data_IF_636610427289
#
_entry.id   IF_636610427289
#
_cell.length_a   1.000
_cell.length_b   1.000
_cell.length_c   1.000
_cell.angle_alpha   90.00
_cell.angle_beta   90.00
_cell.angle_gamma   90.00
#
_symmetry.space_group_name_H-M   'P 1'
#
loop_
_entity.id
_entity.type
_entity.pdbx_description
1 polymer ?
#
# COMPACT_ATOMS: atom_id res chain seq x y z
N UNK A 1 -18.00 56.28 -11.76
CA UNK A 1 -16.92 55.65 -11.91
C UNK A 1 -16.34 54.46 -11.15
N UNK A 2 -16.75 54.69 -9.75
CA UNK A 2 -17.04 53.76 -8.40
C UNK A 2 -17.87 52.86 -8.82
N UNK A 3 -19.12 52.80 -9.24
CA UNK A 3 -20.00 52.11 -9.25
C UNK A 3 -20.19 50.85 -9.77
N UNK A 4 -19.78 50.85 -11.38
CA UNK A 4 -19.11 49.66 -11.91
C UNK A 4 -18.07 48.91 -11.37
N UNK A 5 -17.22 49.50 -10.89
CA UNK A 5 -16.18 49.12 -10.28
C UNK A 5 -16.61 47.35 -9.27
N UNK A 6 -17.09 48.17 -8.16
CA UNK A 6 -18.14 47.35 -7.37
C UNK A 6 -18.94 46.17 -7.89
N UNK A 7 -19.59 46.65 -9.07
CA UNK A 7 -20.74 45.28 -9.62
C UNK A 7 -19.67 44.35 -10.27
N UNK A 8 -18.89 44.88 -10.91
CA UNK A 8 -17.59 43.76 -11.50
C UNK A 8 -16.98 42.83 -10.61
N UNK A 9 -16.85 43.69 -9.40
CA UNK A 9 -15.54 42.93 -8.42
C UNK A 9 -16.90 41.71 -7.74
N UNK A 10 -18.42 41.72 -7.36
CA UNK A 10 -19.22 41.11 -6.79
C UNK A 10 -19.70 39.96 -7.92
N UNK A 11 -19.42 40.28 -9.26
CA UNK A 11 -20.13 39.22 -10.10
C UNK A 11 -18.72 38.21 -9.98
N UNK A 12 -17.38 38.66 -10.24
CA UNK A 12 -16.26 37.73 -9.77
C UNK A 12 -15.89 36.95 -8.91
N UNK A 13 -16.25 37.55 -7.77
CA UNK A 13 -16.70 36.38 -6.04
C UNK A 13 -17.60 35.86 -6.29
N UNK A 14 -18.63 35.88 -6.94
CA UNK A 14 -19.86 35.83 -7.00
C UNK A 14 -19.34 34.06 -7.88
N UNK A 15 -18.88 34.09 -9.13
CA UNK A 15 -18.29 33.74 -10.16
C UNK A 15 -17.48 32.67 -9.42
N UNK A 16 -16.00 32.73 -8.71
CA UNK A 16 -15.04 32.00 -8.59
C UNK A 16 -15.73 31.46 -7.62
N UNK A 17 -16.73 32.00 -6.30
CA UNK A 17 -17.28 30.97 -5.12
C UNK A 17 -17.89 29.96 -6.07
N UNK A 18 -18.99 30.10 -7.16
CA UNK A 18 -19.73 28.83 -7.34
C UNK A 18 -18.98 27.96 -8.02
N UNK A 19 -17.41 28.45 -9.19
CA UNK A 19 -16.97 27.61 -9.53
C UNK A 19 -16.15 26.80 -8.60
N UNK A 20 -15.65 26.87 -7.21
CA UNK A 20 -14.99 26.72 -6.63
C UNK A 20 -15.86 25.22 -5.90
N UNK A 21 -17.35 25.89 -5.24
CA UNK A 21 -18.43 24.75 -5.08
C UNK A 21 -18.28 23.46 -6.12
N UNK A 22 -18.76 23.91 -7.69
CA UNK A 22 -18.50 23.03 -8.15
C UNK A 22 -17.43 21.83 -8.06
N UNK A 23 -16.22 22.46 -8.15
CA UNK A 23 -14.80 21.86 -7.76
C UNK A 23 -14.41 21.04 -7.04
N UNK A 24 -15.15 21.18 -5.55
CA UNK A 24 -15.06 20.34 -4.50
C UNK A 24 -15.70 18.98 -4.39
N UNK A 25 -16.99 18.95 -5.22
CA UNK A 25 -17.37 17.19 -5.16
C UNK A 25 -16.59 16.25 -5.83
N UNK A 26 -16.05 17.04 -6.92
CA UNK A 26 -15.09 16.22 -8.14
C UNK A 26 -14.41 15.86 -7.17
N UNK A 27 -13.19 16.65 -6.52
CA UNK A 27 -12.04 16.69 -6.18
C UNK A 27 -12.10 15.62 -4.91
N UNK A 28 -13.31 15.71 -4.19
CA UNK A 28 -13.87 14.76 -3.59
C UNK A 28 -13.95 13.22 -4.05
N UNK A 29 -14.46 13.12 -4.76
CA UNK A 29 -15.16 11.97 -5.62
C UNK A 29 -13.88 11.46 -6.28
N UNK A 30 -12.48 12.26 -7.02
CA UNK A 30 -11.57 11.42 -6.94
C UNK A 30 -10.74 11.21 -5.92
N UNK A 31 -10.48 11.98 -4.81
CA UNK A 31 -9.83 11.24 -3.52
C UNK A 31 -10.51 9.99 -3.20
N UNK A 32 -11.50 9.77 -2.86
CA UNK A 32 -11.94 8.55 -2.44
C UNK A 32 -12.13 7.60 -3.48
N UNK A 33 -12.08 7.28 -4.66
CA UNK A 33 -12.27 6.36 -6.02
C UNK A 33 -10.46 6.11 -6.12
N UNK A 34 -9.11 6.99 -5.93
CA UNK A 34 -7.88 6.85 -5.88
C UNK A 34 -7.62 6.13 -4.11
N UNK A 35 -8.38 5.94 -3.34
CA UNK A 35 -8.35 5.84 -2.10
C UNK A 35 -8.97 3.76 -1.94
N UNK A 36 -9.84 3.65 -2.71
CA UNK A 36 -10.54 2.58 -3.14
C UNK A 36 -9.69 1.58 -4.18
N UNK A 37 -8.65 1.97 -4.70
CA UNK A 37 -7.64 0.77 -5.68
C UNK A 37 -6.75 0.08 -4.62
N UNK A 38 -6.63 -1.34 -5.01
CA UNK A 38 -6.17 -2.47 -4.82
C UNK A 38 -4.87 -2.29 -5.30
N UNK A 39 -3.86 -1.92 -4.26
CA UNK A 39 -2.46 -1.73 -4.45
C UNK A 39 -1.86 -2.89 -4.44
N UNK A 40 -1.66 -4.15 -3.63
CA UNK A 40 -1.49 -5.60 -4.37
C UNK A 40 -2.19 -6.52 -3.54
N UNK A 41 -1.54 -7.47 -3.41
CA UNK A 41 -2.18 -8.91 -3.05
C UNK A 41 -0.77 -9.15 -1.77
N UNK A 42 -1.58 -9.78 -0.02
CA UNK A 42 -0.82 -10.68 0.58
C UNK A 42 0.19 -11.59 0.24
N UNK A 43 1.11 -11.68 0.16
CA UNK A 43 1.79 -12.75 -0.53
C UNK A 43 1.55 -14.55 -0.16
N UNK A 44 0.76 -14.39 2.04
CA UNK A 44 0.56 -15.10 2.76
C UNK A 44 -0.48 -15.97 2.24
N UNK A 45 -1.70 -15.05 2.44
CA UNK A 45 -2.49 -15.49 2.35
C UNK A 45 -3.98 -14.61 1.01
N UNK A 46 -3.44 -13.70 0.32
CA UNK A 46 -3.84 -13.80 -0.78
C UNK A 46 -4.75 -12.77 -0.78
N UNK A 47 -5.22 -11.79 0.23
CA UNK A 47 -5.83 -10.96 0.77
C UNK A 47 -5.65 -9.91 -0.06
N UNK A 48 -6.58 -9.28 -1.17
CA UNK A 48 -6.19 -7.70 -2.03
C UNK A 48 -5.88 -7.10 -0.52
N UNK A 49 -5.01 -5.94 -0.46
CA UNK A 49 -4.83 -5.03 -0.01
C UNK A 49 -5.36 -3.51 -0.68
N UNK A 50 -5.66 -2.72 0.09
CA UNK A 50 -6.63 -1.09 -0.48
C UNK A 50 -5.06 -0.35 -0.35
N UNK A 51 -5.76 1.20 -0.50
CA UNK A 51 -4.42 2.35 0.07
C UNK A 51 -5.16 2.31 1.84
N UNK A 52 -3.71 2.51 2.70
CA UNK A 52 -3.66 2.43 4.07
C UNK A 52 -3.66 1.05 4.53
N UNK A 53 -3.88 -0.38 3.72
CA UNK A 53 -3.60 -1.54 4.54
C UNK A 53 -2.47 -1.68 4.22
N UNK A 54 -1.19 -2.02 5.40
CA UNK A 54 -0.25 -1.79 4.69
C UNK A 54 0.58 -4.00 5.00
N UNK A 55 1.41 -4.34 4.55
CA UNK A 55 1.72 -5.90 5.37
C UNK A 55 2.65 -5.66 6.13
N UNK A 56 2.87 -6.41 7.50
CA UNK A 56 3.23 -6.24 8.58
C UNK A 56 4.87 -7.01 7.77
N UNK A 57 6.09 -6.57 8.04
CA UNK A 57 7.34 -6.91 7.55
C UNK A 57 8.53 -6.21 7.98
N UNK A 58 9.72 -7.01 8.21
CA UNK A 58 10.81 -6.51 8.79
C UNK A 58 12.04 -6.35 8.00
N UNK A 59 12.59 -5.46 7.73
CA UNK A 59 13.75 -5.28 6.68
C UNK A 59 15.14 -5.40 7.59
N UNK A 60 15.77 -6.23 6.64
CA UNK A 60 17.35 -6.14 7.41
C UNK A 60 17.91 -5.68 5.83
N UNK A 61 18.98 -5.19 6.07
CA UNK A 61 19.99 -4.51 4.85
C UNK A 61 21.45 -5.58 4.66
N UNK A 62 21.20 -6.07 3.90
CA UNK A 62 22.77 -7.36 3.29
C UNK A 62 23.63 -6.53 2.50
N UNK A 63 24.58 -5.07 3.16
CA UNK A 63 25.16 -4.94 2.17
C UNK A 63 24.61 -3.49 1.36
N UNK A 64 25.16 -3.08 0.31
CA UNK A 64 24.61 -1.67 -0.30
C UNK A 64 23.41 -1.98 -0.85
N UNK A 65 23.36 -3.65 -1.80
CA UNK A 65 22.22 -3.74 -2.79
C UNK A 65 21.48 -4.90 -2.73
N UNK A 66 21.08 -5.48 -1.57
CA UNK A 66 20.55 -6.82 -0.80
C UNK A 66 19.62 -6.33 0.07
N UNK A 67 18.29 -5.82 0.27
CA UNK A 67 17.45 -6.09 1.15
C UNK A 67 16.67 -7.51 1.19
N UNK A 68 16.74 -7.80 2.54
CA UNK A 68 16.28 -8.78 3.04
C UNK A 68 14.98 -9.31 3.70
N UNK A 69 13.76 -9.24 3.64
CA UNK A 69 12.56 -8.75 4.28
C UNK A 69 11.88 -9.73 4.68
N UNK A 70 11.52 -9.74 6.33
CA UNK A 70 10.47 -11.36 6.92
C UNK A 70 9.32 -10.65 6.36
N UNK A 71 8.35 -11.17 6.29
CA UNK A 71 7.04 -11.16 5.71
C UNK A 71 6.08 -11.65 7.02
N UNK A 72 5.05 -11.09 7.92
CA UNK A 72 4.62 -12.09 8.97
C UNK A 72 3.14 -11.85 7.89
N UNK A 73 2.78 -10.80 7.51
CA UNK A 73 1.34 -11.13 6.93
C UNK A 73 0.75 -9.32 6.89
N UNK A 74 -0.41 -9.42 6.57
CA UNK A 74 -1.14 -8.67 6.59
C UNK A 74 -2.45 -8.37 8.06
N UNK A 75 -3.03 -7.14 7.97
CA UNK A 75 -4.04 -7.45 9.28
C UNK A 75 -4.81 -8.05 9.52
N UNK A 76 -5.28 -8.80 7.98
CA UNK A 76 -6.41 -9.93 7.90
C UNK A 76 -6.11 -11.40 8.30
N UNK A 77 -5.09 -11.28 8.15
CA UNK A 77 -4.15 -12.92 8.10
C UNK A 77 -4.01 -13.24 9.35
N UNK A 78 -3.28 -11.57 10.05
CA UNK A 78 -2.49 -11.80 11.70
C UNK A 78 -4.05 -11.65 12.63
N UNK A 79 -4.95 -11.42 12.41
CA UNK A 79 -5.80 -10.99 12.92
C UNK A 79 -6.70 -12.37 12.68
N UNK A 80 -6.62 -13.49 11.91
CA UNK A 80 -7.38 -14.30 11.82
C UNK A 80 -8.20 -15.11 11.07
N UNK A 81 -8.68 -13.69 10.03
CA UNK A 81 -9.64 -14.16 9.04
C UNK A 81 -9.15 -14.81 8.31
N UNK A 82 -7.92 -14.86 7.86
CA UNK A 82 -7.50 -15.73 6.46
C UNK A 82 -6.40 -16.78 7.06
N UNK A 83 -6.79 -17.82 6.38
CA UNK A 83 -5.74 -18.50 6.56
C UNK A 83 -4.17 -18.18 5.90
N UNK A 84 -3.37 -18.28 6.86
CA UNK A 84 -1.97 -17.92 6.57
C UNK A 84 -0.95 -19.33 6.03
N UNK A 85 -0.81 -18.94 4.78
CA UNK A 85 -0.02 -20.37 3.86
C UNK A 85 1.37 -19.59 3.03
N UNK A 86 2.47 -20.40 3.37
CA UNK A 86 3.61 -20.29 2.73
C UNK A 86 3.30 -20.14 1.12
N UNK A 87 3.65 -19.19 -0.06
CA UNK A 87 3.67 -19.16 -0.90
C UNK A 87 4.11 -20.17 -1.78
N UNK A 88 5.23 -20.66 -1.46
CA UNK A 88 6.13 -21.98 -2.10
C UNK A 88 5.75 -22.99 -1.99
N UNK A 89 5.54 -23.67 -0.25
CA UNK A 89 5.66 -25.27 -0.46
C UNK A 89 3.96 -25.41 0.12
N UNK A 90 2.88 -24.15 0.49
CA UNK A 90 1.48 -24.30 0.44
C UNK A 90 1.05 -24.65 1.95
N UNK A 91 2.13 -25.02 2.89
CA UNK A 91 1.87 -25.40 4.37
C UNK A 91 1.22 -24.22 5.18
N UNK A 92 0.48 -24.43 6.02
CA UNK A 92 0.26 -23.87 6.89
C UNK A 92 1.11 -23.08 7.91
N UNK A 93 1.31 -21.57 7.65
CA UNK A 93 1.97 -20.14 8.64
C UNK A 93 1.52 -20.49 10.08
N UNK A 94 2.18 -20.86 11.09
CA UNK A 94 2.09 -20.38 12.44
C UNK A 94 1.53 -18.69 12.93
N UNK A 95 1.20 -18.04 13.89
CA UNK A 95 1.30 -16.86 14.22
C UNK A 95 2.57 -16.09 14.20
N UNK A 96 3.69 -16.82 14.28
CA UNK A 96 5.14 -16.31 14.32
C UNK A 96 5.75 -16.82 13.05
N UNK A 97 5.45 -17.52 12.43
CA UNK A 97 5.67 -17.85 11.51
C UNK A 97 6.11 -17.05 10.33
N UNK A 98 7.35 -16.52 9.32
CA UNK A 98 7.59 -15.74 8.30
C UNK A 98 7.85 -16.06 7.13
N UNK A 99 7.68 -15.33 5.92
CA UNK A 99 8.33 -15.65 4.78
C UNK A 99 9.49 -14.71 4.40
N UNK A 100 10.64 -15.45 4.02
CA UNK A 100 11.61 -14.47 3.66
C UNK A 100 11.54 -14.23 1.88
N UNK A 101 11.53 -12.98 1.74
CA UNK A 101 12.19 -12.28 0.64
C UNK A 101 13.73 -11.74 0.35
N UNK A 102 13.77 -11.44 -1.04
CA UNK A 102 15.07 -10.22 -1.04
C UNK A 102 14.37 -9.10 -2.00
N UNK A 103 14.52 -8.12 -2.09
CA UNK A 103 14.56 -6.93 -2.93
C UNK A 103 16.09 -6.23 -3.02
N UNK A 104 16.30 -5.94 -4.43
CA UNK A 104 17.21 -5.58 -5.10
C UNK A 104 16.85 -3.90 -5.02
N UNK A 105 17.16 -3.01 -4.38
CA UNK A 105 16.60 -1.07 -4.38
C UNK A 105 17.61 -0.68 -5.81
N UNK A 106 18.42 -1.21 -5.74
CA UNK A 106 19.37 -0.11 -6.85
C UNK A 106 19.01 -0.82 -8.13
N UNK A 107 18.34 -2.17 -8.32
CA UNK A 107 17.92 -2.62 -9.94
C UNK A 107 15.96 -2.21 -10.09
N UNK A 108 15.86 -2.53 -9.21
CA UNK A 108 13.78 -2.59 -8.61
C UNK A 108 13.21 -2.38 -7.33
N UNK A 109 13.02 -1.02 -7.47
CA UNK A 109 12.48 -0.23 -5.49
C UNK A 109 11.19 -1.04 -5.27
N UNK A 110 10.80 -2.27 -6.70
CA UNK A 110 9.05 -1.95 -6.11
C UNK A 110 8.78 -3.75 -6.09
N UNK A 111 10.03 -4.54 -6.73
CA UNK A 111 10.45 -6.19 -7.03
C UNK A 111 10.44 -6.67 -5.66
N UNK A 112 9.78 -7.67 -5.36
CA UNK A 112 10.29 -8.35 -4.24
C UNK A 112 10.04 -10.06 -4.75
N UNK A 113 11.62 -10.79 -4.50
CA UNK A 113 11.47 -12.13 -5.02
C UNK A 113 11.23 -12.78 -3.58
N UNK A 114 10.04 -13.66 -3.60
CA UNK A 114 9.79 -14.14 -2.46
C UNK A 114 10.60 -15.56 -2.14
N UNK A 115 11.40 -16.31 -1.26
CA UNK A 115 11.97 -17.50 -1.47
C UNK A 115 11.34 -18.37 -0.53
N UNK A 116 9.78 -17.95 0.26
CA UNK A 116 9.50 -18.98 1.10
C UNK A 116 9.41 -18.99 3.06
N UNK A 117 9.21 -19.71 3.41
CA UNK A 117 9.17 -19.77 4.95
C UNK A 117 10.41 -20.39 5.38
N UNK A 118 10.58 -20.53 6.76
CA UNK A 118 11.91 -21.43 7.08
C UNK A 118 12.42 -22.82 6.57
N UNK A 119 11.47 -24.12 6.29
CA UNK A 119 11.72 -24.95 5.74
C UNK A 119 12.10 -25.25 3.76
N UNK A 120 11.50 -24.14 3.43
CA UNK A 120 11.63 -23.63 1.89
C UNK A 120 12.84 -22.93 1.83
N UNK A 121 13.58 -22.14 2.96
CA UNK A 121 14.53 -21.21 2.55
C UNK A 121 15.25 -21.14 3.91
N UNK A 122 15.93 -22.11 4.35
CA UNK A 122 16.27 -21.96 5.90
C UNK A 122 17.40 -21.11 6.59
N UNK A 123 18.26 -21.03 5.68
CA UNK A 123 19.69 -20.19 5.27
C UNK A 123 19.07 -18.30 4.90
N UNK A 124 17.82 -18.38 4.99
CA UNK A 124 17.15 -16.99 5.62
C UNK A 124 16.66 -16.58 6.42
N UNK A 125 16.59 -17.67 7.48
CA UNK A 125 16.53 -17.29 9.25
C UNK A 125 17.29 -17.07 10.00
N UNK A 126 18.24 -18.00 9.73
CA UNK A 126 20.35 -17.75 9.96
C UNK A 126 20.45 -16.70 9.83
#
# INVERSE_FOLDING_TARGET
MSDTYFILIGLILGLLTFLLYLLVPIRQRRKKAQEDRIRGYCPVCGHALRSGERIRSNQLELGKSNLRTYIKGCPFCLGGKTPRKCPVCKEKLGKEDMVVAFSNPEEDKKKLKVMGCKKCFSQGFD
#
